data_IF_362837094546
#
_entry.id   IF_362837094546
#
_cell.length_a   1.000
_cell.length_b   1.000
_cell.length_c   1.000
_cell.angle_alpha   90.00
_cell.angle_beta   90.00
_cell.angle_gamma   90.00
#
_symmetry.space_group_name_H-M   'P 1'
#
loop_
_entity.id
_entity.type
_entity.pdbx_description
1 polymer ?
#
# COMPACT_ATOMS: atom_id res chain seq x y z
N UNK A 1 15.67 17.65 2.14
CA UNK A 1 15.37 16.57 2.51
C UNK A 1 15.99 17.36 4.46
N UNK A 2 15.88 16.79 5.69
CA UNK A 2 16.20 17.41 6.55
C UNK A 2 17.14 16.86 7.19
N UNK A 3 17.15 15.18 7.18
CA UNK A 3 17.89 14.16 7.93
C UNK A 3 18.76 13.75 6.77
N UNK A 4 20.15 13.25 6.83
CA UNK A 4 20.88 13.17 6.40
C UNK A 4 20.97 11.31 6.29
N UNK A 5 21.46 10.37 5.71
CA UNK A 5 21.86 9.02 5.83
C UNK A 5 20.37 8.41 5.66
N UNK A 6 20.20 7.07 5.74
CA UNK A 6 18.84 6.15 5.80
C UNK A 6 17.86 7.10 6.12
N UNK A 7 17.64 7.66 7.16
CA UNK A 7 16.11 8.74 7.69
C UNK A 7 15.88 9.33 6.69
N UNK A 8 17.25 9.87 5.75
CA UNK A 8 16.14 11.37 4.60
C UNK A 8 16.02 10.00 3.22
N UNK A 9 16.39 9.05 3.43
CA UNK A 9 15.49 7.95 2.22
C UNK A 9 14.26 7.91 3.03
N UNK A 10 14.16 7.54 3.86
CA UNK A 10 12.71 7.37 5.00
C UNK A 10 11.79 8.30 4.76
N UNK A 11 12.43 9.85 4.85
CA UNK A 11 11.49 10.43 4.34
C UNK A 11 11.32 10.41 3.51
N UNK A 12 11.51 10.34 1.36
CA UNK A 12 11.49 10.41 0.81
C UNK A 12 10.29 9.07 0.42
N UNK A 13 10.59 8.07 0.56
CA UNK A 13 9.95 6.40 0.98
C UNK A 13 8.76 6.61 1.49
N UNK A 14 8.46 7.11 2.48
CA UNK A 14 7.17 7.78 3.49
C UNK A 14 6.09 9.00 2.28
N UNK A 15 6.99 9.91 1.99
CA UNK A 15 6.04 11.37 1.13
C UNK A 15 5.48 10.28 0.09
N UNK A 16 5.69 9.45 -0.98
CA UNK A 16 5.34 8.77 -1.57
C UNK A 16 4.52 7.79 -1.78
N UNK A 17 4.81 6.80 -0.48
CA UNK A 17 3.86 5.88 -0.01
C UNK A 17 2.79 6.60 0.47
N UNK A 18 2.93 7.65 1.21
CA UNK A 18 1.21 8.03 1.85
C UNK A 18 0.45 8.51 0.88
N UNK A 19 1.68 9.39 -0.37
CA UNK A 19 0.64 9.83 -1.70
C UNK A 19 -0.46 8.89 -2.14
N UNK A 20 0.95 7.53 -2.54
CA UNK A 20 0.23 6.58 -3.66
C UNK A 20 -0.94 5.79 -2.90
N UNK A 21 -0.66 6.03 -1.36
CA UNK A 21 -2.18 4.92 -0.79
C UNK A 21 -2.68 6.09 0.04
N UNK A 22 -2.65 7.13 -0.36
CA UNK A 22 -4.02 8.56 -0.23
C UNK A 22 -4.02 8.34 1.41
N UNK A 23 -3.39 8.28 1.99
CA UNK A 23 -2.84 8.11 3.63
C UNK A 23 -3.38 9.96 4.26
N UNK A 24 -2.14 10.20 3.66
CA UNK A 24 -2.28 11.92 3.89
C UNK A 24 -1.01 12.54 5.12
N UNK A 25 -0.58 11.04 5.71
CA UNK A 25 0.33 11.65 6.70
C UNK A 25 1.60 11.85 5.86
N UNK A 26 2.48 12.80 7.03
CA UNK A 26 3.91 12.86 6.01
C UNK A 26 4.92 12.69 7.60
N UNK A 27 6.42 12.46 7.44
CA UNK A 27 7.31 13.15 8.11
C UNK A 27 8.08 14.87 8.51
N UNK A 28 7.16 15.36 7.31
CA UNK A 28 7.37 16.73 7.85
C UNK A 28 8.75 17.40 7.67
N UNK A 29 9.60 16.35 7.27
CA UNK A 29 11.50 16.88 7.50
C UNK A 29 11.43 17.35 5.73
N UNK A 30 10.74 16.05 5.10
CA UNK A 30 10.74 16.25 3.61
C UNK A 30 9.74 17.91 2.96
N UNK A 31 10.63 19.29 2.53
CA UNK A 31 10.19 20.14 2.02
C UNK A 31 9.24 20.11 0.38
N UNK A 32 8.20 19.76 1.01
CA UNK A 32 7.60 19.28 -0.65
C UNK A 32 6.52 20.09 -1.11
N UNK A 33 6.92 21.78 -1.21
CA UNK A 33 6.49 22.68 -1.39
C UNK A 33 7.47 23.17 -3.12
N UNK A 34 8.21 22.60 -3.54
CA UNK A 34 8.51 22.00 -4.58
C UNK A 34 7.97 22.00 -6.28
N UNK A 35 7.22 22.51 -7.14
CA UNK A 35 6.76 22.13 -8.41
C UNK A 35 7.16 20.90 -8.52
N UNK A 36 7.85 20.18 -8.63
CA UNK A 36 8.47 18.54 -8.53
C UNK A 36 7.66 17.90 -7.95
N UNK A 37 8.13 17.88 -6.20
CA UNK A 37 7.31 17.24 -5.21
C UNK A 37 5.78 17.32 -5.54
N UNK A 38 4.99 19.02 -5.89
CA UNK A 38 3.51 18.75 -5.78
C UNK A 38 3.08 18.23 -6.89
N UNK A 39 3.55 18.52 -7.83
CA UNK A 39 3.26 17.44 -9.88
C UNK A 39 3.71 15.91 -9.50
N UNK A 40 4.98 15.14 -9.09
CA UNK A 40 4.82 13.90 -8.27
C UNK A 40 3.81 13.56 -7.10
N UNK A 41 3.89 13.92 -6.25
CA UNK A 41 2.75 13.31 -5.23
C UNK A 41 1.37 13.85 -5.82
N UNK A 42 0.80 14.61 -6.51
CA UNK A 42 -0.63 14.74 -7.19
C UNK A 42 -1.12 13.71 -8.01
N UNK A 43 0.10 13.39 -8.93
CA UNK A 43 0.14 12.26 -9.82
C UNK A 43 -0.01 10.69 -8.72
N UNK A 44 0.55 10.51 -8.08
CA UNK A 44 0.52 9.23 -7.02
C UNK A 44 -0.89 9.43 -6.24
N UNK A 45 -1.61 10.79 -5.61
CA UNK A 45 -2.28 10.78 -5.11
C UNK A 45 -3.75 10.06 -6.00
N UNK A 46 -3.51 10.99 -7.52
CA UNK A 46 -4.46 10.94 -8.68
C UNK A 46 -4.96 9.66 -8.71
N UNK A 47 -3.56 8.61 -9.26
CA UNK A 47 -3.38 7.40 -9.59
C UNK A 47 -3.96 6.49 -8.75
N UNK A 48 -3.20 6.52 -7.92
CA UNK A 48 -3.61 5.51 -6.71
C UNK A 48 -5.00 5.67 -6.34
N UNK A 49 -5.67 6.69 -6.20
CA UNK A 49 -7.39 6.82 -6.01
C UNK A 49 -8.39 6.08 -7.08
N UNK A 50 -7.74 7.13 -8.06
CA UNK A 50 -8.61 6.66 -9.70
C UNK A 50 -8.43 5.06 -10.23
N UNK A 51 -7.06 4.99 -10.02
CA UNK A 51 -6.66 4.00 -10.76
C UNK A 51 -6.48 2.38 -10.33
N UNK A 52 -7.48 2.99 -8.85
CA UNK A 52 -7.76 1.46 -7.65
C UNK A 52 -9.31 1.54 -8.39
N UNK A 53 -9.77 2.72 -8.16
CA UNK A 53 -11.46 2.76 -8.18
C UNK A 53 -11.89 1.92 -9.70
N UNK A 54 -11.24 2.55 -10.66
CA UNK A 54 -11.60 1.91 -11.58
C UNK A 54 -11.20 0.39 -12.12
N UNK A 55 -10.67 -0.24 -11.63
CA UNK A 55 -10.57 -1.80 -11.74
C UNK A 55 -11.17 -2.48 -10.64
N UNK A 56 -11.72 -1.91 -9.40
CA UNK A 56 -12.99 -2.34 -8.75
C UNK A 56 -14.35 -1.85 -8.50
N UNK A 57 -14.44 -0.85 -9.76
CA UNK A 57 -15.73 -1.36 -9.90
C UNK A 57 -15.80 -2.17 -11.12
N UNK A 58 -15.15 -2.52 -12.29
CA UNK A 58 -15.05 -3.09 -13.25
C UNK A 58 -14.74 -4.76 -12.48
N UNK A 59 -14.72 -5.16 -11.36
CA UNK A 59 -14.82 -6.30 -10.47
C UNK A 59 -16.64 -6.65 -10.09
N UNK A 60 -16.66 -5.29 -9.39
CA UNK A 60 -18.10 -5.25 -9.08
C UNK A 60 -19.26 -5.81 -10.56
N UNK A 61 -19.10 -4.75 -11.60
CA UNK A 61 -19.55 -4.96 -12.38
C UNK A 61 -19.35 -6.29 -13.43
N UNK A 62 -18.24 -7.21 -12.89
CA UNK A 62 -18.19 -8.56 -13.61
C UNK A 62 -19.05 -9.50 -12.24
N UNK A 63 -19.13 -9.46 -10.84
CA UNK A 63 -19.69 -9.85 -10.25
C UNK A 63 -21.26 -9.70 -10.20
N UNK A 64 -21.43 -8.48 -10.51
CA UNK A 64 -23.48 -8.53 -10.81
C UNK A 64 -23.86 -9.19 -11.13
N UNK A 65 -23.30 -10.08 -12.30
CA UNK A 65 -23.67 -10.89 -13.68
C UNK A 65 -23.48 -12.36 -12.95
N UNK A 66 -23.36 -12.64 -12.11
CA UNK A 66 -22.95 -13.85 -11.16
C UNK A 66 -23.68 -14.53 -10.21
N UNK A 67 -24.41 -15.31 -10.17
CA UNK A 67 -24.80 -15.79 -9.36
C UNK A 67 -24.53 -16.74 -8.48
N UNK A 68 -25.11 -16.33 -6.71
CA UNK A 68 -24.48 -16.98 -5.87
C UNK A 68 -24.72 -18.38 -5.55
N UNK A 69 -23.81 -19.69 -5.43
CA UNK A 69 -24.14 -20.84 -5.04
C UNK A 69 -24.27 -20.94 -4.03
N UNK A 70 -25.23 -21.99 -3.62
CA UNK A 70 -25.21 -22.98 -1.90
C UNK A 70 -24.09 -23.67 -2.33
N UNK A 71 -23.97 -23.79 -0.82
CA UNK A 71 -22.48 -24.44 -0.36
C UNK A 71 -22.54 -26.02 -0.84
N UNK A 72 -21.26 -26.05 -1.11
CA UNK A 72 -20.75 -27.45 -1.11
C UNK A 72 -19.86 -28.26 -0.58
N UNK A 73 -19.48 -29.58 -0.58
CA UNK A 73 -18.57 -30.26 -0.34
C UNK A 73 -17.27 -29.57 -0.28
N UNK A 74 -16.72 -28.71 -1.42
CA UNK A 74 -15.86 -28.22 -1.92
C UNK A 74 -15.79 -26.57 -1.29
N UNK A 75 -16.79 -26.41 -0.85
CA UNK A 75 -16.86 -24.57 0.00
C UNK A 75 -15.61 -24.61 1.00
N UNK A 76 -15.18 -23.50 1.13
CA UNK A 76 -14.02 -23.71 1.74
C UNK A 76 -14.68 -22.43 2.91
N UNK A 77 -14.80 -22.55 4.07
CA UNK A 77 -15.14 -21.66 4.90
C UNK A 77 -14.53 -20.70 5.08
N UNK A 78 -15.11 -19.44 4.78
CA UNK A 78 -14.18 -17.93 4.63
C UNK A 78 -14.32 -16.84 6.20
N UNK A 79 -14.66 -17.78 7.16
CA UNK A 79 -14.69 -17.22 8.39
C UNK A 79 -14.01 -18.11 9.67
N UNK A 80 -14.11 -18.12 10.79
CA UNK A 80 -12.86 -18.72 11.79
C UNK A 80 -11.34 -18.26 11.38
N UNK A 81 -10.81 -18.84 12.54
CA UNK A 81 -9.56 -18.79 12.80
C UNK A 81 -8.49 -18.88 11.54
N UNK A 82 -8.91 -19.91 10.72
CA UNK A 82 -8.16 -20.41 9.50
C UNK A 82 -8.14 -19.11 8.40
N UNK A 83 -9.53 -18.90 8.24
CA UNK A 83 -9.38 -17.94 7.15
C UNK A 83 -8.97 -16.69 7.75
N UNK A 84 -8.96 -16.04 8.93
CA UNK A 84 -8.71 -15.07 9.62
C UNK A 84 -6.88 -15.27 9.42
N UNK A 85 -5.99 -16.14 9.31
CA UNK A 85 -4.70 -16.98 9.57
C UNK A 85 -4.38 -16.35 8.04
N UNK A 86 -5.09 -17.24 7.15
CA UNK A 86 -4.72 -16.92 5.87
C UNK A 86 -4.76 -15.92 5.11
N UNK A 87 -5.56 -14.77 5.70
CA UNK A 87 -5.89 -13.24 5.57
C UNK A 87 -4.52 -13.02 5.64
N UNK A 88 -4.88 -13.00 7.00
CA UNK A 88 -2.86 -12.52 7.18
C UNK A 88 -1.90 -12.13 7.03
N UNK A 89 -1.80 -13.68 6.78
CA UNK A 89 -0.30 -13.93 6.05
C UNK A 89 -0.73 -13.82 4.69
N UNK A 90 -1.46 -13.73 3.98
CA UNK A 90 -1.29 -13.19 2.57
C UNK A 90 -1.18 -11.68 2.45
N UNK A 91 -1.98 -10.96 3.11
CA UNK A 91 -1.47 -9.63 3.29
C UNK A 91 -0.27 -9.25 3.76
N UNK A 92 0.06 -9.37 4.60
CA UNK A 92 1.69 -9.22 5.48
C UNK A 92 2.91 -10.05 4.31
N UNK A 93 2.39 -11.24 3.85
CA UNK A 93 3.77 -11.40 3.17
C UNK A 93 3.79 -10.36 1.52
N UNK A 94 2.51 -10.51 1.29
CA UNK A 94 2.65 -9.44 -0.34
C UNK A 94 3.07 -8.53 0.21
N UNK A 95 2.81 -7.53 1.07
CA UNK A 95 3.48 -6.43 1.96
C UNK A 95 5.11 -6.62 2.00
N UNK A 96 5.27 -7.56 2.44
CA UNK A 96 6.66 -7.37 3.07
C UNK A 96 7.67 -7.84 2.25
N UNK A 97 7.01 -9.12 1.23
CA UNK A 97 7.97 -9.34 -0.34
C UNK A 97 8.06 -7.93 -0.82
N UNK A 98 7.39 -6.80 -1.17
CA UNK A 98 7.30 -5.86 -1.95
C UNK A 98 7.91 -4.90 -0.68
N UNK A 99 8.01 -4.69 0.17
CA UNK A 99 8.75 -3.56 0.84
C UNK A 99 10.10 -3.84 1.52
N UNK A 100 10.07 -5.11 1.59
CA UNK A 100 11.78 -5.05 2.54
C UNK A 100 12.85 -4.45 1.82
N UNK A 101 12.83 -4.56 0.91
CA UNK A 101 14.44 -4.58 0.16
C UNK A 101 14.53 -2.46 0.46
N UNK A 102 13.02 -2.05 0.27
CA UNK A 102 13.26 -0.17 0.60
C UNK A 102 13.11 -0.19 2.09
N UNK A 103 12.25 -0.38 2.96
CA UNK A 103 12.73 -0.75 4.47
C UNK A 103 13.85 -1.00 4.69
N UNK A 104 14.94 -1.97 4.28
CA UNK A 104 16.08 -2.26 4.44
C UNK A 104 16.70 -0.99 4.26
N UNK A 105 16.74 -0.39 3.52
CA UNK A 105 17.67 0.58 3.24
C UNK A 105 17.51 1.85 3.63
N UNK A 106 16.40 2.20 4.46
CA UNK A 106 15.38 3.37 5.54
C UNK A 106 15.91 3.33 6.82
N UNK A 107 14.51 2.88 7.44
CA UNK A 107 14.33 2.49 8.80
C UNK A 107 15.35 1.53 9.43
N UNK A 108 15.40 0.15 8.94
CA UNK A 108 15.97 -0.67 9.14
C UNK A 108 17.48 -0.45 9.12
N UNK A 109 18.13 0.16 8.56
CA UNK A 109 19.53 0.76 8.57
C UNK A 109 19.89 1.86 9.41
N UNK A 110 18.86 2.88 9.45
CA UNK A 110 18.63 3.13 10.72
C UNK A 110 18.59 2.81 11.80
N UNK A 111 17.80 2.15 12.19
CA UNK A 111 18.00 1.02 13.76
C UNK A 111 19.20 0.14 14.42
N UNK A 112 19.81 0.14 13.00
CA UNK A 112 20.93 -0.78 13.12
C UNK A 112 22.33 0.35 12.83
N UNK A 113 22.13 1.72 12.97
CA UNK A 113 23.51 2.31 12.76
C UNK A 113 23.36 2.82 14.07
#
# INVERSE_FOLDING_TARGET
>A
MLNPGPHGFSEVLYAVSSAANNNGSAFAGLSANSPFWNCLLALCMFVGRFGVIIPVMAIAGSLVSKKSQPASSGTLPTHGPLFVGLLIGTVLLVGALTFIPALALGPVAEYLS
#
